data_IF_787025959633
#
_entry.id   IF_787025959633
#
_cell.length_a   1.000
_cell.length_b   1.000
_cell.length_c   1.000
_cell.angle_alpha   90.00
_cell.angle_beta   90.00
_cell.angle_gamma   90.00
#
_symmetry.space_group_name_H-M   'P 1'
#
loop_
_entity.id
_entity.type
_entity.pdbx_description
1 polymer ?
#
# COMPACT_ATOMS: atom_id res chain seq x y z
N UNK A 1 -35.54 -14.10 -6.52
CA UNK A 1 -35.08 -15.37 -5.44
C UNK A 1 -35.63 -14.86 -4.14
N UNK A 2 -36.43 -15.54 -3.58
CA UNK A 2 -37.53 -15.46 -2.57
C UNK A 2 -36.09 -15.64 -1.16
N UNK A 3 -35.81 -14.35 -0.40
CA UNK A 3 -34.97 -13.90 0.68
C UNK A 3 -34.97 -14.78 1.96
N UNK A 4 -36.20 -16.14 2.39
CA UNK A 4 -35.93 -16.76 3.09
C UNK A 4 -34.92 -18.02 2.21
N UNK A 5 -35.13 -18.29 0.59
CA UNK A 5 -34.50 -19.54 0.66
C UNK A 5 -32.78 -18.71 0.49
N UNK A 6 -32.81 -17.38 -0.26
CA UNK A 6 -31.33 -17.05 0.25
C UNK A 6 -31.08 -17.46 0.95
N UNK A 7 -31.39 -17.41 2.40
CA UNK A 7 -30.36 -17.00 3.96
C UNK A 7 -30.72 -18.86 3.72
N UNK A 8 -31.28 -19.33 3.67
CA UNK A 8 -31.38 -21.17 3.75
C UNK A 8 -30.34 -21.58 2.84
N UNK A 9 -29.81 -21.18 1.46
CA UNK A 9 -28.59 -21.43 0.98
C UNK A 9 -27.30 -20.94 1.71
N UNK A 10 -27.37 -20.08 2.22
CA UNK A 10 -26.03 -19.07 2.86
C UNK A 10 -25.97 -20.12 3.94
N UNK A 11 -27.24 -20.37 4.84
CA UNK A 11 -26.77 -21.57 5.94
C UNK A 11 -26.39 -22.33 5.46
N UNK A 12 -26.97 -23.53 4.52
CA UNK A 12 -26.71 -24.52 3.88
C UNK A 12 -24.63 -24.50 3.82
N UNK A 13 -24.37 -23.27 3.15
CA UNK A 13 -22.83 -23.25 2.12
C UNK A 13 -22.28 -23.13 2.96
N UNK A 14 -22.07 -22.25 4.70
CA UNK A 14 -21.57 -22.26 5.51
C UNK A 14 -21.38 -23.56 6.25
N UNK A 15 -22.21 -24.24 6.71
CA UNK A 15 -22.49 -25.42 7.24
C UNK A 15 -21.57 -26.48 6.36
N UNK A 16 -21.36 -26.82 5.01
CA UNK A 16 -20.66 -27.13 4.53
C UNK A 16 -19.17 -27.34 3.92
N UNK A 17 -19.02 -25.93 4.22
CA UNK A 17 -17.94 -25.25 4.44
C UNK A 17 -16.65 -25.42 5.91
N UNK A 18 -18.01 -25.68 6.94
CA UNK A 18 -17.50 -26.02 8.32
C UNK A 18 -17.22 -27.48 8.51
N UNK A 19 -17.84 -27.85 8.01
CA UNK A 19 -17.54 -29.77 7.89
C UNK A 19 -16.23 -29.90 6.72
N UNK A 20 -16.03 -29.01 5.42
CA UNK A 20 -14.52 -29.35 4.82
C UNK A 20 -13.53 -29.08 5.74
N UNK A 21 -13.67 -27.91 6.53
CA UNK A 21 -12.49 -27.63 7.56
C UNK A 21 -12.37 -28.06 8.50
N UNK A 22 -13.45 -29.16 8.90
CA UNK A 22 -13.39 -29.93 9.99
C UNK A 22 -12.49 -31.84 9.50
N UNK A 23 -12.94 -31.88 8.06
CA UNK A 23 -12.15 -32.68 7.26
C UNK A 23 -10.41 -32.31 7.01
N UNK A 24 -10.34 -31.26 6.85
CA UNK A 24 -9.18 -30.85 6.26
C UNK A 24 -8.14 -31.26 7.79
N UNK A 25 -8.73 -30.76 8.89
CA UNK A 25 -7.90 -31.20 10.26
C UNK A 25 -7.56 -32.39 10.59
N UNK A 26 -8.23 -33.31 10.06
CA UNK A 26 -8.41 -34.82 10.50
C UNK A 26 -7.23 -35.57 9.80
N UNK A 27 -6.73 -35.90 10.79
CA UNK A 27 -4.78 -36.70 10.69
C UNK A 27 -4.79 -37.44 9.41
N UNK A 28 -5.97 -38.43 9.45
CA UNK A 28 -5.89 -39.46 8.38
C UNK A 28 -5.98 -39.15 7.16
N UNK A 29 -6.64 -37.67 7.08
CA UNK A 29 -6.84 -37.26 5.35
C UNK A 29 -5.72 -36.45 4.74
N UNK A 30 -4.94 -36.44 5.51
CA UNK A 30 -3.59 -35.56 5.08
C UNK A 30 -2.65 -36.91 4.38
N UNK A 31 -2.65 -37.82 4.01
CA UNK A 31 -2.30 -38.68 3.53
C UNK A 31 -2.21 -38.45 1.97
N UNK A 32 -1.10 -38.82 1.22
CA UNK A 32 -1.19 -38.52 -0.24
C UNK A 32 -1.96 -38.89 -1.19
N UNK A 33 -2.92 -40.20 -0.31
CA UNK A 33 -4.21 -40.58 -1.33
C UNK A 33 -5.11 -39.50 -1.78
N UNK A 34 -5.17 -38.62 -0.73
CA UNK A 34 -6.16 -37.37 -0.95
C UNK A 34 -6.12 -35.91 -1.64
N UNK A 35 -4.56 -36.09 -1.90
CA UNK A 35 -4.10 -35.09 -2.79
C UNK A 35 -4.77 -34.46 -3.06
N UNK A 36 -5.45 -35.05 -4.51
CA UNK A 36 -6.80 -34.45 -5.10
C UNK A 36 -7.44 -33.57 -4.72
N UNK A 37 -8.32 -34.20 -3.72
CA UNK A 37 -9.58 -34.05 -3.06
C UNK A 37 -8.72 -32.55 -2.19
N UNK A 38 -8.02 -32.78 -1.37
CA UNK A 38 -7.90 -31.74 -0.77
C UNK A 38 -7.50 -30.31 -1.55
N UNK A 39 -6.66 -30.34 -2.91
CA UNK A 39 -6.75 -29.62 -3.49
C UNK A 39 -8.58 -28.59 -4.03
N UNK A 40 -8.96 -29.52 -4.46
CA UNK A 40 -10.71 -29.25 -4.43
C UNK A 40 -10.75 -28.73 -3.54
N UNK A 41 -10.67 -28.84 -2.28
CA UNK A 41 -11.17 -28.00 -0.87
C UNK A 41 -10.45 -26.88 -0.86
N UNK A 42 -9.25 -27.17 -1.60
CA UNK A 42 -8.54 -25.70 -1.27
C UNK A 42 -8.95 -24.98 -2.33
N UNK A 43 -9.54 -25.19 -3.27
CA UNK A 43 -9.64 -24.09 -4.41
C UNK A 43 -11.31 -23.35 -4.14
N UNK A 44 -12.18 -24.31 -3.55
CA UNK A 44 -13.55 -23.71 -2.97
C UNK A 44 -13.12 -22.52 -1.81
N UNK A 45 -11.88 -22.91 -0.61
CA UNK A 45 -12.34 -22.08 0.22
C UNK A 45 -11.56 -20.62 -0.37
N UNK A 46 -10.40 -20.76 -1.58
CA UNK A 46 -9.99 -19.26 -2.29
C UNK A 46 -11.39 -18.72 -3.14
N UNK A 47 -12.33 -19.57 -3.67
CA UNK A 47 -13.31 -19.06 -4.51
C UNK A 47 -14.71 -18.45 -2.97
N UNK A 48 -14.54 -19.00 -1.56
CA UNK A 48 -15.55 -18.70 -0.79
C UNK A 48 -14.89 -17.31 0.00
N UNK A 49 -13.55 -17.12 -0.10
CA UNK A 49 -13.05 -15.56 0.62
C UNK A 49 -13.87 -14.98 -0.44
N UNK A 50 -13.98 -14.67 -1.90
CA UNK A 50 -14.08 -13.92 -2.64
C UNK A 50 -15.77 -13.29 -3.03
N UNK A 51 -16.73 -14.30 -1.41
CA UNK A 51 -18.20 -14.42 -1.99
C UNK A 51 -18.41 -13.00 -1.05
N UNK A 52 -19.18 -12.55 -1.39
CA UNK A 52 -20.29 -11.44 -0.87
C UNK A 52 -20.47 -11.63 1.12
N UNK A 53 -21.11 -12.54 1.20
CA UNK A 53 -21.48 -13.42 2.33
C UNK A 53 -20.58 -13.23 3.66
N UNK A 54 -20.51 -12.17 4.47
CA UNK A 54 -19.64 -12.24 5.53
C UNK A 54 -19.34 -13.50 6.48
N UNK A 55 -20.33 -14.29 6.36
CA UNK A 55 -20.47 -15.82 7.36
C UNK A 55 -19.42 -16.85 6.61
N UNK A 56 -19.75 -16.81 4.96
CA UNK A 56 -19.33 -18.13 4.08
C UNK A 56 -17.87 -17.14 4.21
N UNK A 57 -17.30 -16.02 4.17
CA UNK A 57 -15.75 -15.67 4.39
C UNK A 57 -14.99 -16.30 4.89
N UNK A 58 -15.71 -15.53 6.52
CA UNK A 58 -15.42 -15.87 7.88
C UNK A 58 -15.05 -17.31 8.10
N UNK A 59 -15.94 -18.55 8.07
CA UNK A 59 -15.55 -20.14 7.94
C UNK A 59 -14.26 -20.32 7.10
N UNK A 60 -14.38 -19.92 5.75
CA UNK A 60 -14.02 -20.26 4.91
C UNK A 60 -12.11 -19.71 5.14
N UNK A 61 -12.17 -18.38 5.81
CA UNK A 61 -10.87 -17.76 6.26
C UNK A 61 -9.79 -18.86 7.50
N UNK A 62 -11.34 -19.31 8.29
CA UNK A 62 -10.39 -19.95 9.20
C UNK A 62 -9.95 -21.64 8.63
N UNK A 63 -10.48 -22.22 7.81
CA UNK A 63 -10.44 -23.29 6.63
C UNK A 63 -9.18 -23.08 6.48
N UNK A 64 -8.79 -22.18 5.46
CA UNK A 64 -7.45 -21.75 4.87
C UNK A 64 -6.64 -21.48 5.58
N UNK A 65 -6.62 -20.94 7.32
CA UNK A 65 -5.82 -20.87 8.06
C UNK A 65 -5.05 -21.89 9.07
N UNK A 66 -6.24 -23.11 8.56
CA UNK A 66 -6.07 -24.32 9.28
C UNK A 66 -5.12 -25.10 8.27
N UNK A 67 -5.81 -24.82 7.17
CA UNK A 67 -4.75 -25.58 6.30
C UNK A 67 -3.22 -25.07 5.65
N UNK A 68 -3.09 -23.87 5.97
CA UNK A 68 -1.78 -22.90 5.92
C UNK A 68 -0.94 -23.52 7.12
N UNK A 69 -1.30 -23.76 8.45
CA UNK A 69 -0.86 -23.95 9.65
C UNK A 69 -0.09 -25.32 9.51
N UNK A 70 -0.76 -26.22 9.04
CA UNK A 70 -0.90 -27.71 8.66
C UNK A 70 0.09 -28.33 7.71
N UNK A 71 0.10 -27.44 6.82
CA UNK A 71 0.86 -28.32 5.00
C UNK A 71 1.05 -27.01 4.83
N UNK A 72 2.46 -27.16 4.04
CA UNK A 72 2.74 -26.07 3.16
C UNK A 72 1.92 -26.61 1.68
N UNK A 73 1.26 -25.16 1.02
CA UNK A 73 0.39 -25.26 -0.02
C UNK A 73 1.38 -25.62 -1.35
N UNK A 74 0.96 -26.36 -2.03
CA UNK A 74 1.65 -26.29 -3.65
C UNK A 74 1.84 -24.90 -4.24
N UNK A 75 2.70 -24.80 -4.65
CA UNK A 75 3.19 -23.08 -5.39
C UNK A 75 1.87 -23.22 -6.60
N UNK A 76 1.81 -24.31 -7.36
CA UNK A 76 0.31 -24.27 -8.63
C UNK A 76 -0.96 -24.35 -8.53
N UNK A 77 -1.14 -24.71 -7.22
CA UNK A 77 -2.50 -24.21 -6.90
C UNK A 77 -2.52 -23.14 -6.27
N UNK A 78 -2.12 -22.36 -5.88
CA UNK A 78 -2.09 -21.24 -5.07
C UNK A 78 -2.04 -20.62 -6.53
N UNK A 79 -1.18 -20.65 -7.31
CA UNK A 79 -1.10 -19.69 -8.78
C UNK A 79 -2.40 -20.00 -9.31
N UNK A 80 -3.45 -21.21 -9.55
CA UNK A 80 -4.56 -21.29 -10.46
C UNK A 80 -5.76 -20.72 -9.60
N UNK A 81 -5.51 -20.59 -8.21
CA UNK A 81 -6.22 -19.83 -7.61
C UNK A 81 -6.14 -18.54 -6.99
N UNK A 82 -5.47 -17.71 -7.30
CA UNK A 82 -4.98 -16.86 -7.26
C UNK A 82 -5.08 -15.59 -8.86
N UNK A 83 -4.71 -16.48 -9.74
CA UNK A 83 -4.56 -15.93 -11.42
C UNK A 83 -5.94 -14.63 -11.75
N UNK A 84 -7.12 -15.37 -11.19
CA UNK A 84 -8.19 -14.65 -11.75
C UNK A 84 -8.42 -13.42 -11.10
N UNK A 85 -7.68 -13.59 -9.82
CA UNK A 85 -7.85 -12.23 -8.56
C UNK A 85 -6.37 -11.32 -9.37
N UNK A 86 -5.62 -11.80 -9.33
CA UNK A 86 -4.42 -10.95 -9.96
C UNK A 86 -4.15 -10.07 -11.77
N UNK A 87 -5.65 -11.06 -12.12
CA UNK A 87 -5.78 -10.81 -13.72
C UNK A 87 -6.71 -9.71 -13.82
N UNK A 88 -7.88 -9.62 -12.63
CA UNK A 88 -8.58 -8.59 -12.64
C UNK A 88 -8.24 -7.26 -11.78
N UNK A 89 -6.91 -7.45 -11.23
CA UNK A 89 -6.44 -6.40 -10.62
C UNK A 89 -5.54 -5.67 -11.51
N UNK A 90 -4.96 -6.89 -12.39
CA UNK A 90 -4.26 -5.88 -13.64
C UNK A 90 -5.23 -4.64 -14.59
N UNK A 91 -6.29 -4.77 -14.52
CA UNK A 91 -7.62 -4.27 -15.41
C UNK A 91 -7.95 -3.06 -14.38
N UNK A 92 -7.86 -1.72 -14.40
CA UNK A 92 -8.45 -0.60 -13.54
C UNK A 92 -9.72 -1.01 -13.30
N UNK A 93 -9.92 -1.32 -14.73
CA UNK A 93 -11.78 -1.02 -14.45
C UNK A 93 -12.44 -1.91 -14.28
N UNK A 94 -11.35 -3.35 -13.32
CA UNK A 94 -12.57 -4.24 -13.09
C UNK A 94 -11.85 -4.28 -11.44
N UNK A 95 -11.64 -3.54 -11.11
CA UNK A 95 -11.59 -2.95 -9.70
C UNK A 95 -12.63 -2.61 -8.92
N UNK A 96 -13.33 -3.30 -7.95
CA UNK A 96 -14.60 -3.53 -7.10
C UNK A 96 -14.19 -3.50 -5.54
N UNK A 97 -14.82 -3.06 -4.90
CA UNK A 97 -15.07 -3.35 -3.56
C UNK A 97 -14.78 -4.74 -2.89
N UNK A 98 -15.42 -5.77 -3.20
CA UNK A 98 -15.50 -6.84 -2.62
C UNK A 98 -14.81 -7.62 -3.34
N UNK A 99 -13.70 -7.33 -4.78
CA UNK A 99 -12.35 -7.96 -5.15
C UNK A 99 -11.57 -7.54 -4.01
N UNK A 100 -11.17 -5.92 -4.04
CA UNK A 100 -10.40 -5.64 -3.10
C UNK A 100 -10.23 -6.36 -1.67
N UNK A 101 -11.03 -6.24 -0.76
CA UNK A 101 -11.75 -6.94 0.38
C UNK A 101 -11.68 -8.35 0.06
N UNK A 102 -11.87 -9.19 -0.91
CA UNK A 102 -11.12 -10.68 -1.08
C UNK A 102 -9.45 -10.45 -0.90
N UNK A 103 -9.03 -9.97 -2.27
CA UNK A 103 -7.64 -9.56 -1.62
C UNK A 103 -7.29 -9.41 -0.86
N UNK A 104 -7.40 -8.42 -0.01
CA UNK A 104 -6.85 -7.85 1.69
C UNK A 104 -7.22 -9.29 2.33
N UNK A 105 -7.85 -9.90 2.47
CA UNK A 105 -8.47 -11.08 3.31
C UNK A 105 -7.00 -12.20 2.89
N UNK A 106 -6.95 -12.28 1.66
CA UNK A 106 -5.79 -13.22 0.92
C UNK A 106 -4.60 -13.11 1.53
N UNK A 107 -3.60 -11.65 0.85
CA UNK A 107 -2.83 -11.01 1.79
C UNK A 107 -2.58 -11.57 3.17
N UNK A 108 -3.58 -11.07 3.87
CA UNK A 108 -3.71 -10.95 5.15
C UNK A 108 -3.03 -12.88 5.54
N UNK A 109 -3.77 -13.76 4.92
CA UNK A 109 -3.18 -15.19 5.37
C UNK A 109 -2.01 -15.79 4.30
N UNK A 110 -1.64 -15.00 3.36
CA UNK A 110 -0.88 -15.29 2.50
C UNK A 110 0.30 -13.99 2.24
N UNK A 111 0.69 -13.40 3.12
CA UNK A 111 1.31 -11.86 3.33
C UNK A 111 2.84 -12.54 2.47
N UNK A 112 3.26 -13.51 3.15
CA UNK A 112 4.51 -14.41 2.74
C UNK A 112 4.77 -15.25 1.04
N UNK A 113 3.98 -14.95 0.44
CA UNK A 113 3.59 -15.34 -0.84
C UNK A 113 3.30 -14.74 -2.35
N UNK A 114 3.01 -13.21 -1.54
CA UNK A 114 3.16 -12.06 -2.49
C UNK A 114 4.24 -11.31 -2.76
N UNK A 115 4.64 -11.08 -3.86
CA UNK A 115 6.09 -10.39 -3.90
C UNK A 115 6.13 -9.03 -3.98
N UNK A 116 7.24 -8.52 -3.82
CA UNK A 116 7.14 -6.86 -4.04
C UNK A 116 6.42 -6.23 -5.36
N UNK A 117 6.45 -7.29 -6.08
CA UNK A 117 6.16 -6.61 -8.05
C UNK A 117 4.73 -5.69 -7.66
N UNK A 118 3.94 -6.98 -6.95
CA UNK A 118 2.25 -6.74 -6.90
C UNK A 118 2.10 -5.38 -6.00
N UNK A 119 3.00 -4.68 -5.22
CA UNK A 119 2.90 -3.60 -4.31
C UNK A 119 3.43 -2.11 -5.73
N UNK A 120 4.07 -2.51 -6.67
CA UNK A 120 4.33 -1.81 -8.00
C UNK A 120 3.10 -1.32 -8.81
N UNK A 121 2.87 -2.66 -9.14
CA UNK A 121 1.12 -2.42 -9.88
C UNK A 121 0.15 -1.45 -8.97
N UNK A 122 -0.07 -2.39 -7.94
CA UNK A 122 -0.78 -1.15 -7.01
C UNK A 122 -0.65 0.35 -6.94
N UNK A 123 0.70 0.63 -6.66
CA UNK A 123 1.10 2.13 -7.08
C UNK A 123 0.93 2.87 -8.17
N UNK A 124 1.41 2.23 -9.28
CA UNK A 124 0.95 2.32 -10.97
C UNK A 124 -0.73 2.40 -10.96
N UNK A 125 -1.48 1.65 -10.69
CA UNK A 125 -2.78 1.99 -10.41
C UNK A 125 -3.26 3.46 -9.07
N UNK A 126 -2.62 3.49 -8.16
CA UNK A 126 -3.49 4.37 -8.15
C UNK A 126 -3.06 6.09 -8.58
N UNK A 127 -1.47 5.55 -9.57
CA UNK A 127 -0.84 7.28 -10.13
C UNK A 127 -1.88 7.25 -11.03
N UNK A 128 -2.78 6.55 -11.43
CA UNK A 128 -3.78 7.03 -12.62
C UNK A 128 -4.79 7.38 -11.74
N UNK A 129 -5.68 7.69 -10.72
CA UNK A 129 -6.35 8.46 -9.91
C UNK A 129 -5.96 9.87 -9.69
N UNK A 130 -4.66 10.53 -10.08
CA UNK A 130 -4.30 11.33 -10.62
C UNK A 130 -4.71 12.34 -11.60
N UNK A 131 -4.63 11.28 -12.80
CA UNK A 131 -5.10 11.76 -14.21
C UNK A 131 -6.68 11.79 -14.40
N UNK A 132 -7.20 13.29 -14.24
CA UNK A 132 -8.77 13.39 -14.64
C UNK A 132 -9.26 13.01 -15.66
N UNK A 133 -8.38 12.49 -16.88
CA UNK A 133 -8.90 12.06 -18.16
C UNK A 133 -9.32 10.82 -18.13
N UNK A 134 -8.26 10.10 -17.19
CA UNK A 134 -8.47 8.62 -17.52
C UNK A 134 -9.58 7.78 -16.85
N UNK A 135 -9.07 8.54 -15.36
CA UNK A 135 -10.57 8.44 -14.20
C UNK A 135 -12.27 8.70 -15.05
N UNK A 136 -12.06 9.61 -15.55
CA UNK A 136 -13.77 9.90 -16.39
C UNK A 136 -14.08 9.17 -17.16
N UNK A 137 -13.10 8.07 -17.42
CA UNK A 137 -13.19 6.74 -19.01
C UNK A 137 -13.43 5.65 -17.58
N UNK A 138 -13.10 5.61 -16.76
CA UNK A 138 -12.83 4.39 -15.52
C UNK A 138 -14.33 4.96 -14.49
N UNK A 139 -14.77 5.83 -14.83
CA UNK A 139 -15.98 6.23 -13.75
C UNK A 139 -17.06 5.68 -14.20
N UNK A 140 -17.34 5.17 -15.33
CA UNK A 140 -18.21 4.80 -15.99
C UNK A 140 -18.99 2.76 -15.33
N UNK A 141 -17.32 2.65 -14.79
CA UNK A 141 -17.94 1.12 -13.73
C UNK A 141 -17.91 1.72 -12.53
N UNK A 142 -18.20 2.70 -11.84
CA UNK A 142 -18.12 2.75 -10.29
C UNK A 142 -19.35 4.38 -10.28
N UNK A 143 -20.17 4.07 -9.43
CA UNK A 143 -21.03 4.64 -8.56
C UNK A 143 -20.02 5.58 -7.84
N UNK A 144 -20.76 7.38 -8.63
CA UNK A 144 -20.44 8.37 -7.89
C UNK A 144 -20.03 8.62 -6.56
N UNK A 145 -18.76 8.93 -6.53
CA UNK A 145 -18.19 9.14 -4.70
C UNK A 145 -17.47 7.69 -4.02
N UNK A 146 -17.61 6.14 -5.12
CA UNK A 146 -16.89 5.63 -4.47
C UNK A 146 -15.59 5.41 -4.52
N UNK A 147 -15.11 6.26 -5.87
CA UNK A 147 -13.95 5.84 -6.35
C UNK A 147 -12.72 6.34 -5.14
N UNK A 148 -12.79 7.54 -4.37
CA UNK A 148 -12.15 7.62 -2.94
C UNK A 148 -11.71 6.34 -2.36
N UNK A 149 -13.07 5.71 -2.05
CA UNK A 149 -12.97 4.32 -1.41
C UNK A 149 -12.20 3.45 -1.96
N UNK A 150 -12.30 2.92 -3.04
CA UNK A 150 -11.43 2.12 -3.91
C UNK A 150 -9.74 2.35 -3.52
N UNK A 151 -9.61 3.43 -4.39
CA UNK A 151 -8.45 4.28 -3.93
C UNK A 151 -7.44 3.69 -2.88
N UNK A 152 -8.87 4.11 -1.86
CA UNK A 152 -8.44 4.21 0.49
C UNK A 152 -8.27 2.47 0.23
N UNK A 153 -9.23 1.39 -0.14
CA UNK A 153 -8.61 0.10 -0.06
C UNK A 153 -8.00 -0.08 -0.61
N UNK A 154 -6.79 0.44 -1.55
CA UNK A 154 -6.21 -0.20 -2.78
C UNK A 154 -4.20 0.17 -1.65
N UNK A 155 -4.80 1.60 -0.86
CA UNK A 155 -3.49 1.48 0.08
C UNK A 155 -3.74 0.98 1.08
N UNK A 156 -4.59 0.78 1.73
CA UNK A 156 -5.08 -0.77 2.85
C UNK A 156 -4.27 -2.20 2.80
N UNK A 157 -4.03 -2.15 1.40
CA UNK A 157 -3.36 -3.39 1.24
C UNK A 157 -1.93 -3.31 0.73
N UNK A 158 -1.37 -2.23 1.25
CA UNK A 158 0.38 -1.90 1.40
C UNK A 158 0.39 -2.24 3.17
N UNK A 159 0.23 -2.37 3.77
CA UNK A 159 0.19 -2.47 5.05
C UNK A 159 0.32 -4.45 5.54
N UNK A 160 -0.40 -4.79 4.36
CA UNK A 160 -0.57 -6.61 4.20
C UNK A 160 0.33 -7.10 3.16
N UNK A 161 1.65 -6.16 2.77
CA UNK A 161 2.72 -6.63 1.65
C UNK A 161 3.66 -6.82 2.63
N UNK A 162 4.88 -7.83 1.91
CA UNK A 162 5.71 -8.53 2.74
C UNK A 162 6.21 -7.44 3.59
N UNK A 163 7.18 -7.61 4.01
CA UNK A 163 8.38 -6.46 5.16
C UNK A 163 9.20 -5.59 3.91
N UNK A 164 9.46 -6.33 2.86
CA UNK A 164 10.56 -5.70 1.45
C UNK A 164 9.81 -4.60 0.78
N UNK A 165 7.98 -4.26 1.45
CA UNK A 165 7.37 -3.13 0.62
C UNK A 165 7.26 -2.13 1.21
N UNK A 166 8.94 -2.06 2.38
CA UNK A 166 9.05 -0.58 2.84
C UNK A 166 9.64 0.71 1.99
N UNK A 167 10.16 -0.13 0.65
CA UNK A 167 10.80 0.50 -0.66
C UNK A 167 10.12 1.46 -1.46
N UNK A 168 8.46 1.32 -0.95
CA UNK A 168 7.26 2.00 -1.45
C UNK A 168 6.93 2.94 -0.35
N UNK A 169 7.54 3.62 0.42
CA UNK A 169 7.68 4.10 1.83
C UNK A 169 7.15 5.59 1.13
N UNK A 170 8.18 6.24 0.34
CA UNK A 170 8.33 7.76 -0.32
C UNK A 170 7.24 8.24 -1.39
N UNK A 171 7.35 6.40 -2.00
CA UNK A 171 6.53 7.24 -3.07
C UNK A 171 4.77 7.00 -2.71
N UNK A 172 4.38 5.93 -1.75
CA UNK A 172 3.01 5.85 -1.26
C UNK A 172 2.98 7.25 -0.72
N UNK A 173 3.79 7.76 0.54
CA UNK A 173 3.60 8.81 1.10
C UNK A 173 3.38 10.04 0.34
N UNK A 174 4.22 10.08 -0.90
CA UNK A 174 3.59 11.40 -1.65
C UNK A 174 2.41 11.44 -2.76
N UNK A 175 2.13 10.11 -3.03
CA UNK A 175 1.25 9.67 -3.41
C UNK A 175 -0.31 10.19 -2.63
N UNK A 176 -0.18 9.52 -1.34
CA UNK A 176 -1.39 9.92 -0.96
C UNK A 176 -1.75 11.11 -0.30
N UNK A 177 -0.93 11.98 -0.19
CA UNK A 177 -0.56 13.15 -0.39
C UNK A 177 -1.27 14.29 -1.29
N UNK A 178 -1.25 13.74 -2.78
CA UNK A 178 -1.19 14.26 -4.10
C UNK A 178 -2.55 14.22 -3.99
N UNK A 179 -2.72 12.91 -3.81
CA UNK A 179 -4.79 12.22 -4.18
C UNK A 179 -5.59 13.04 -3.00
N UNK A 180 -5.26 13.24 -2.03
CA UNK A 180 -5.64 14.17 -1.09
C UNK A 180 -6.03 15.48 -1.82
N UNK A 181 -4.69 16.21 -2.17
CA UNK A 181 -4.81 17.40 -2.63
C UNK A 181 -6.05 17.19 -3.78
N UNK A 182 -6.31 16.01 -4.91
CA UNK A 182 -6.89 16.00 -5.88
C UNK A 182 -8.61 15.90 -5.73
N UNK A 183 -8.60 15.31 -4.28
CA UNK A 183 -10.07 15.26 -3.86
C UNK A 183 -11.08 16.78 -4.45
N UNK A 184 -11.89 16.62 -4.81
CA UNK A 184 -12.99 18.04 -4.90
C UNK A 184 -13.46 18.25 -3.46
N UNK A 185 -13.48 19.94 -3.70
CA UNK A 185 -14.20 20.30 -2.51
C UNK A 185 -15.32 20.37 -2.54
N UNK A 186 -15.96 19.76 -1.25
CA UNK A 186 -17.45 20.21 -0.94
C UNK A 186 -18.43 18.42 -1.61
N UNK A 187 -17.27 17.74 -1.39
CA UNK A 187 -18.12 16.12 -1.11
C UNK A 187 -17.99 15.45 -0.27
N UNK A 188 -18.73 14.14 0.37
CA UNK A 188 -18.35 13.70 1.09
C UNK A 188 -16.99 13.20 1.49
N UNK A 189 -15.68 13.44 0.53
CA UNK A 189 -14.65 13.31 0.85
C UNK A 189 -14.18 14.52 0.75
N UNK A 190 -12.77 14.75 1.28
CA UNK A 190 -12.34 16.20 1.30
C UNK A 190 -11.07 15.63 2.09
N UNK A 191 -10.43 17.14 2.02
CA UNK A 191 -9.44 17.12 2.61
C UNK A 191 -8.97 17.39 4.37
N UNK A 192 -10.57 17.56 4.98
CA UNK A 192 -10.77 17.28 5.76
C UNK A 192 -11.31 15.75 6.46
N UNK A 193 -12.56 15.75 5.22
CA UNK A 193 -12.36 14.01 6.05
C UNK A 193 -11.74 13.29 4.87
N UNK A 194 -10.83 12.92 4.88
CA UNK A 194 -9.73 12.01 3.90
C UNK A 194 -9.61 9.91 4.17
N UNK A 195 -10.56 9.38 3.02
CA UNK A 195 -10.63 8.36 3.27
C UNK A 195 -8.65 7.39 3.12
N UNK A 196 -7.74 7.94 3.00
CA UNK A 196 -6.65 7.60 3.03
C UNK A 196 -5.68 7.34 3.96
N UNK A 197 -6.19 8.08 5.21
CA UNK A 197 -5.27 8.85 6.25
C UNK A 197 -5.34 7.47 6.97
N UNK A 198 -6.52 6.62 7.50
CA UNK A 198 -6.54 5.58 8.26
C UNK A 198 -5.38 4.43 7.48
N UNK A 199 -5.58 4.19 6.20
CA UNK A 199 -5.00 2.79 5.18
C UNK A 199 -3.53 3.62 5.71
N UNK A 200 -3.04 4.73 5.49
CA UNK A 200 -1.51 5.32 5.47
C UNK A 200 -1.05 4.99 6.69
N UNK A 201 -1.64 5.48 7.51
CA UNK A 201 -1.28 5.12 9.14
C UNK A 201 -1.03 3.64 9.48
N UNK A 202 -2.04 2.86 8.97
CA UNK A 202 -1.58 1.27 9.44
C UNK A 202 -0.41 1.05 8.88
N UNK A 203 0.09 1.31 7.60
CA UNK A 203 1.19 0.78 7.03
C UNK A 203 2.33 1.66 7.51
N UNK A 204 2.91 2.59 8.10
CA UNK A 204 3.47 3.42 8.38
C UNK A 204 3.88 2.68 10.18
N UNK A 205 2.84 2.24 10.90
CA UNK A 205 3.50 1.96 12.16
C UNK A 205 3.57 0.58 11.82
N UNK A 206 3.37 -0.38 10.46
CA UNK A 206 4.29 -1.17 10.79
C UNK A 206 5.91 -1.34 10.34
N UNK A 207 6.00 -0.12 9.55
CA UNK A 207 7.48 0.33 9.77
C UNK A 207 7.98 1.44 10.22
N UNK A 208 7.00 1.69 11.65
CA UNK A 208 6.87 2.58 12.53
C UNK A 208 8.82 3.29 12.49
N UNK A 209 10.19 2.74 12.60
CA UNK A 209 11.31 3.43 12.57
C UNK A 209 11.75 4.01 11.72
N UNK A 210 11.34 3.34 10.27
CA UNK A 210 11.93 3.95 8.84
C UNK A 210 10.72 5.26 8.75
N UNK A 211 9.52 5.19 9.08
CA UNK A 211 8.73 5.96 8.58
C UNK A 211 8.97 7.44 9.81
N UNK A 212 9.27 7.12 10.95
CA UNK A 212 9.62 8.21 11.75
C UNK A 212 11.06 9.08 11.40
N UNK A 213 11.83 8.40 10.81
CA UNK A 213 13.17 8.73 10.75
C UNK A 213 13.01 9.56 8.84
N UNK A 214 11.78 9.12 8.79
CA UNK A 214 11.36 9.43 7.05
C UNK A 214 11.02 10.89 7.09
N UNK A 215 9.86 11.00 7.92
CA UNK A 215 9.38 12.37 8.12
C UNK A 215 10.51 13.09 8.89
N UNK A 216 11.16 13.07 10.18
CA UNK A 216 11.77 13.71 10.75
C UNK A 216 12.93 14.37 9.44
N UNK A 217 13.50 13.51 9.08
CA UNK A 217 14.16 14.02 7.45
C UNK A 217 13.76 15.10 6.30
N UNK A 218 12.14 15.39 6.97
CA UNK A 218 11.81 16.15 5.83
C UNK A 218 10.68 16.97 6.78
N UNK A 219 11.21 17.64 7.91
CA UNK A 219 10.19 18.31 8.72
C UNK A 219 10.47 19.63 8.35
N UNK A 220 11.28 20.42 7.51
CA UNK A 220 11.11 21.34 6.49
C UNK A 220 10.54 21.68 5.63
N UNK A 221 9.39 20.29 4.92
CA UNK A 221 8.02 20.61 3.57
C UNK A 221 7.48 20.17 4.76
N UNK A 222 6.58 21.40 4.42
CA UNK A 222 5.04 21.63 5.00
C UNK A 222 4.30 20.36 5.14
N UNK A 223 4.27 20.33 3.70
CA UNK A 223 3.34 18.79 3.36
C UNK A 223 3.23 17.51 3.82
N UNK A 224 4.71 17.61 3.92
CA UNK A 224 4.65 15.72 4.76
C UNK A 224 4.87 16.07 6.31
N UNK A 225 5.24 17.54 7.03
CA UNK A 225 5.21 18.40 8.03
C UNK A 225 3.34 17.58 8.86
N UNK A 226 2.58 18.58 7.89
CA UNK A 226 1.42 18.77 7.99
C UNK A 226 0.97 17.06 7.94
N UNK A 227 1.22 16.31 7.39
CA UNK A 227 0.66 14.86 6.88
C UNK A 227 0.81 13.74 8.29
N UNK A 228 2.25 13.93 8.82
CA UNK A 228 3.15 13.69 9.72
C UNK A 228 2.20 14.19 11.15
N UNK A 229 1.78 15.09 11.45
CA UNK A 229 0.53 16.11 12.63
C UNK A 229 -0.40 15.34 12.28
N UNK A 230 -0.89 15.50 11.88
CA UNK A 230 -2.39 14.50 11.49
C UNK A 230 -2.26 13.42 12.19
N UNK A 231 -1.08 12.67 11.19
CA UNK A 231 -1.28 10.94 11.93
C UNK A 231 -0.73 10.99 13.30
N UNK A 232 0.51 11.41 13.61
CA UNK A 232 0.33 11.62 15.13
C UNK A 232 -0.72 11.71 16.36
N UNK A 233 -1.12 12.92 15.69
CA UNK A 233 -2.65 13.30 16.14
C UNK A 233 -4.26 12.18 16.46
N UNK A 234 -4.00 11.42 15.73
CA UNK A 234 -4.65 10.30 15.17
C UNK A 234 -4.53 9.06 16.27
N UNK A 235 -5.95 8.42 16.82
CA UNK A 235 -5.74 6.95 17.64
C UNK A 235 -5.00 6.35 17.02
N UNK A 236 -4.85 5.85 15.84
CA UNK A 236 -4.23 5.00 14.88
C UNK A 236 -2.73 5.03 15.52
N UNK A 237 -2.12 6.14 15.51
CA UNK A 237 -0.53 6.98 15.30
C UNK A 237 0.10 6.39 16.76
N UNK A 238 -0.50 5.71 17.34
CA UNK A 238 0.24 5.36 18.82
C UNK A 238 1.20 4.69 18.49
N UNK A 239 1.93 3.58 17.44
CA UNK A 239 2.98 3.24 17.71
C UNK A 239 4.28 4.05 16.95
N UNK A 240 4.04 4.99 16.48
CA UNK A 240 4.64 6.22 15.49
C UNK A 240 4.69 6.99 16.86
N UNK A 241 3.91 7.63 17.99
CA UNK A 241 4.48 8.15 19.15
C UNK A 241 5.18 7.54 20.07
N UNK A 242 5.41 6.12 20.18
CA UNK A 242 5.95 5.55 21.06
C UNK A 242 7.41 5.50 20.61
N UNK A 243 7.54 5.09 19.05
CA UNK A 243 8.93 5.04 18.92
C UNK A 243 9.67 6.76 18.57
N UNK A 244 8.62 7.57 18.41
CA UNK A 244 9.12 9.54 18.45
C UNK A 244 9.80 9.28 20.00
N UNK A 245 8.86 8.59 20.87
CA UNK A 245 9.37 9.13 22.21
C UNK A 245 10.69 8.30 22.75
N UNK A 246 11.04 7.08 22.00
CA UNK A 246 12.39 6.79 22.45
C UNK A 246 13.17 7.42 21.67
N UNK A 247 13.45 8.10 20.62
CA UNK A 247 14.03 9.23 19.91
C UNK A 247 14.31 10.51 20.56
N UNK A 248 14.12 11.17 21.28
CA UNK A 248 14.08 12.70 21.67
C UNK A 248 15.10 13.63 20.60
N UNK A 249 16.48 12.92 20.82
CA UNK A 249 17.90 13.23 20.67
C UNK A 249 17.47 13.74 19.00
N UNK A 250 16.83 12.85 18.31
CA UNK A 250 16.78 12.43 16.83
C UNK A 250 15.84 13.63 16.50
N UNK A 251 14.72 14.35 17.02
CA UNK A 251 13.83 15.30 16.99
C UNK A 251 14.32 16.52 16.86
N UNK A 252 15.44 16.73 17.96
CA UNK A 252 16.36 17.83 18.90
C UNK A 252 16.96 18.02 17.27
N UNK A 253 17.82 17.23 16.90
CA UNK A 253 19.02 16.95 15.75
C UNK A 253 17.81 17.85 14.63
N UNK A 254 16.82 17.15 13.96
CA UNK A 254 16.48 17.43 13.06
C UNK A 254 15.45 18.87 13.53
N UNK A 255 14.77 19.04 14.23
CA UNK A 255 14.18 20.54 14.62
C UNK A 255 14.90 21.39 14.75
N UNK A 256 15.90 21.32 14.94
CA UNK A 256 16.85 22.13 15.59
C UNK A 256 18.13 21.48 15.50
N UNK A 257 18.90 22.31 14.15
CA UNK A 257 20.17 21.95 13.86
C UNK A 257 20.64 22.93 14.70
N UNK A 258 20.96 24.21 15.05
CA UNK A 258 21.67 25.09 15.66
C UNK A 258 21.21 24.73 16.80
N UNK A 259 20.98 23.84 17.34
CA UNK A 259 21.17 23.31 19.18
C UNK A 259 21.49 21.98 18.92
N UNK A 260 22.28 21.38 18.48
CA UNK A 260 22.83 20.14 18.17
C UNK A 260 24.03 20.27 19.60
N UNK A 261 24.11 19.36 20.52
CA UNK A 261 25.45 19.36 21.22
C UNK A 261 26.39 19.10 20.65
N UNK A 262 27.53 20.00 19.99
CA UNK A 262 28.45 20.16 20.18
C UNK A 262 29.16 19.06 20.66
N UNK A 263 29.61 17.83 20.36
CA UNK A 263 30.40 16.66 21.44
C UNK A 263 31.48 17.65 22.04
N UNK A 264 31.15 17.86 23.22
CA UNK A 264 32.64 18.83 23.96
C UNK A 264 33.89 18.86 23.56
N UNK A 265 34.22 19.72 22.67
CA UNK A 265 35.18 20.52 22.28
C UNK A 265 36.11 21.06 23.83
N UNK A 266 37.10 19.76 24.21
CA UNK A 266 37.94 20.14 24.97
C UNK A 266 38.25 21.49 25.35
N UNK A 267 38.40 21.74 26.41
CA UNK A 267 38.56 23.30 26.85
C UNK A 267 40.60 23.44 26.65
N UNK A 268 40.63 24.15 26.02
CA UNK A 268 42.34 25.01 26.09
C UNK A 268 41.70 26.53 26.11
N UNK A 269 42.14 27.50 27.45
CA UNK A 269 41.63 28.65 27.16
C UNK A 269 42.88 29.78 26.51
N UNK A 270 42.67 30.72 26.22
CA UNK A 270 44.03 31.22 25.55
C UNK A 270 44.01 32.31 24.01
N UNK A 271 43.72 33.86 24.46
CA UNK A 271 44.16 34.52 23.46
C UNK A 271 43.24 35.09 22.72
N UNK A 272 42.85 36.61 23.00
CA UNK A 272 42.08 37.66 22.12
C UNK A 272 42.97 38.17 21.34
N UNK A 273 42.37 38.49 20.34
CA UNK A 273 42.73 39.56 19.50
C UNK A 273 41.48 40.04 18.56
N UNK A 274 41.49 41.37 18.43
CA UNK A 274 40.43 41.99 17.37
C UNK A 274 41.13 42.50 15.81
N UNK A 275 40.46 42.26 14.98
CA UNK A 275 40.30 43.66 13.98
C UNK A 275 39.49 43.59 12.87
N UNK A 276 38.96 44.96 12.58
CA UNK A 276 38.33 45.55 12.22
C UNK A 276 38.29 45.04 10.23
N UNK A 277 37.02 45.20 9.15
CA UNK A 277 37.25 45.70 8.53
C UNK A 277 37.92 46.12 7.08
N UNK A 278 37.68 45.54 6.33
CA UNK A 278 38.06 46.68 5.09
C UNK A 278 37.18 46.28 3.67
N UNK A 279 36.04 47.46 3.11
CA UNK A 279 35.24 47.51 1.92
C UNK A 279 36.35 47.46 1.07
N UNK A 280 35.61 46.63 -0.31
CA UNK A 280 36.19 46.95 -1.89
C UNK A 280 35.66 46.52 -2.77
N UNK A 281 34.96 47.74 -3.45
CA UNK A 281 34.14 47.47 -4.68
C UNK A 281 34.02 47.61 -5.80
N UNK A 282 33.53 47.69 -6.60
CA UNK A 282 33.45 48.08 -8.49
C UNK A 282 33.64 46.46 -9.33
N UNK A 283 32.47 46.69 -10.08
CA UNK A 283 32.54 46.24 -11.58
C UNK A 283 32.73 45.30 -12.38
N UNK A 284 31.82 44.67 -13.18
CA UNK A 284 31.09 45.81 -14.27
C UNK A 284 30.34 44.63 -15.13
N UNK A 285 29.06 44.34 -15.92
CA UNK A 285 28.32 43.88 -17.02
C UNK A 285 28.80 42.00 -17.48
N UNK A 286 27.44 41.79 -18.05
CA UNK A 286 26.51 41.18 -18.84
C UNK A 286 26.98 40.96 -20.54
N UNK A 287 26.53 39.73 -21.36
CA UNK A 287 25.51 39.10 -21.10
C UNK A 287 25.58 37.26 -21.76
N UNK A 288 24.88 36.76 -21.78
CA UNK A 288 24.57 35.35 -22.62
C UNK A 288 25.06 35.71 -24.11
N UNK A 289 24.90 34.41 -24.86
CA UNK A 289 23.93 34.51 -25.96
C UNK A 289 23.79 32.54 -25.85
N UNK A 290 22.38 32.11 -26.50
CA UNK A 290 21.83 30.91 -26.96
C UNK A 290 22.59 30.15 -27.67
N UNK A 291 22.47 29.30 -28.22
CA UNK A 291 22.09 28.34 -29.19
C UNK A 291 21.67 26.76 -28.84
N UNK A 292 20.05 26.89 -29.20
CA UNK A 292 19.69 25.46 -30.14
C UNK A 292 20.27 24.24 -30.52
N UNK A 293 19.03 22.91 -30.32
CA UNK A 293 19.06 22.34 -30.76
C UNK A 293 19.22 22.28 -32.60
N UNK A 294 19.37 20.85 -32.89
CA UNK A 294 18.42 19.44 -32.62
C UNK A 294 18.54 18.28 -33.21
N UNK A 295 18.11 17.40 -32.87
CA UNK A 295 18.03 16.02 -33.58
C UNK A 295 16.63 15.22 -33.38
N UNK A 296 16.41 14.79 -34.49
CA UNK A 296 14.51 13.85 -34.55
C UNK A 296 14.78 12.57 -34.44
N UNK A 297 13.67 12.75 -33.67
CA UNK A 297 13.64 10.78 -34.10
C UNK A 297 11.69 10.48 -34.55
N UNK A 298 11.53 9.54 -34.61
CA UNK A 298 10.28 9.31 -36.11
C UNK A 298 9.44 8.47 -35.41
N UNK A 299 7.58 8.64 -35.91
CA UNK A 299 6.92 7.56 -35.19
C UNK A 299 6.50 6.13 -34.97
N UNK A 300 5.64 6.62 -34.28
CA UNK A 300 4.13 5.89 -34.02
C UNK A 300 4.40 4.38 -33.68
N UNK A 301 4.44 3.61 -33.06
CA UNK A 301 3.61 2.05 -32.89
C UNK A 301 3.09 1.93 -31.63
N UNK A 302 1.75 1.69 -31.43
CA UNK A 302 0.61 0.59 -31.10
C UNK A 302 1.10 0.35 -29.63
N UNK A 303 0.44 0.87 -28.87
CA UNK A 303 0.58 0.71 -27.34
C UNK A 303 0.07 -0.71 -27.00
N UNK A 304 -0.62 -1.55 -27.38
CA UNK A 304 -1.41 -2.88 -27.27
C UNK A 304 0.15 -3.54 -27.54
N UNK A 305 1.51 -3.70 -27.52
CA UNK A 305 1.92 -5.26 -27.84
C UNK A 305 3.02 -5.56 -26.68
N UNK A 306 2.53 -4.53 -25.44
CA UNK A 306 3.64 -4.86 -23.99
C UNK A 306 3.27 -5.88 -22.82
N UNK A 307 1.97 -6.66 -23.18
CA UNK A 307 0.75 -7.53 -22.26
C UNK A 307 0.71 -8.77 -22.95
N UNK A 308 1.61 -9.14 -23.79
CA UNK A 308 1.31 -10.86 -24.27
C UNK A 308 2.35 -11.34 -23.30
N UNK A 309 3.65 -10.76 -22.88
CA UNK A 309 4.69 -11.30 -22.41
C UNK A 309 5.10 -11.07 -20.59
N UNK A 310 4.44 -11.07 -19.81
CA UNK A 310 3.67 -10.97 -18.94
C UNK A 310 3.73 -12.29 -18.22
N UNK A 311 5.10 -13.08 -18.04
CA UNK A 311 5.25 -14.43 -17.44
C UNK A 311 4.63 -13.82 -15.84
N UNK A 312 3.61 -14.89 -15.73
CA UNK A 312 2.91 -15.35 -14.40
C UNK A 312 4.29 -15.18 -12.96
N UNK A 313 5.16 -16.16 -13.64
CA UNK A 313 6.20 -16.46 -12.66
C UNK A 313 7.18 -14.87 -12.09
N UNK A 314 6.72 -13.74 -12.23
CA UNK A 314 7.51 -12.17 -12.12
C UNK A 314 6.24 -11.92 -10.23
N UNK A 315 5.57 -12.56 -10.43
CA UNK A 315 4.37 -12.06 -9.71
C UNK A 315 4.56 -12.81 -8.29
N UNK A 316 5.60 -13.65 -8.11
CA UNK A 316 5.75 -14.76 -6.99
C UNK A 316 7.06 -14.72 -6.66
#
# INVERSE_FOLDING_TARGET
MNPKVATSLNKLRTACIELLCTTMAWADFKTPNHSELRSKIISMFFKSLTCRTPEIVAVAKEGLRQVINQQRMPKELLQSSLRPILVNLAHTKNLSMPLLQGLARLLELLSNWFNVTLGGKLLEHLKKWLEPEKLAQSQKSWKAGEEPKIAAAIIELFHLLPLAASKFLDELVTLTIELEGALPPGQVYSEINSPYRVPLTKFLNRYAPLAVDYFLTRLSQPKYFRRFMYIIRSDAGQPLRDELAKSPQKILASAFPEYSPKSDVVMTPGSSSTSAAILGDDGLVTPLPDSSNPASAPSSATSDAYFRDLDLSKLW
#
